data_IF_862019969401
#
_entry.id   IF_862019969401
#
_cell.length_a   1.000
_cell.length_b   1.000
_cell.length_c   1.000
_cell.angle_alpha   90.00
_cell.angle_beta   90.00
_cell.angle_gamma   90.00
#
_symmetry.space_group_name_H-M   'P 1'
#
loop_
_entity.id
_entity.type
_entity.pdbx_description
1 polymer ?
#
# COMPACT_ATOMS: atom_id res chain seq x y z
N UNK A 1 7.25 5.39 -1.38
CA UNK A 1 5.84 4.76 -2.28
C UNK A 1 5.28 6.16 -2.72
N UNK A 2 4.62 5.88 -3.90
CA UNK A 2 3.45 6.65 -4.89
C UNK A 2 1.92 6.10 -4.32
N UNK A 3 1.45 7.54 -4.68
CA UNK A 3 -0.42 6.65 -4.03
C UNK A 3 -0.83 5.78 -5.24
N UNK A 4 0.00 5.27 -6.79
CA UNK A 4 -0.18 4.34 -7.21
C UNK A 4 0.20 3.27 -6.56
N UNK A 5 1.45 2.82 -6.48
CA UNK A 5 2.06 2.22 -5.57
C UNK A 5 1.16 1.39 -4.19
N UNK A 6 0.86 2.83 -3.33
CA UNK A 6 0.19 2.65 -2.22
C UNK A 6 -1.47 1.64 -2.56
N UNK A 7 -2.21 2.26 -3.75
CA UNK A 7 -3.03 1.59 -3.96
C UNK A 7 -2.95 0.26 -4.02
N UNK A 8 -1.97 0.11 -4.60
CA UNK A 8 -1.10 -1.36 -5.19
C UNK A 8 -0.58 -2.33 -4.20
N UNK A 9 -0.36 -1.74 -2.68
CA UNK A 9 -0.10 -2.41 -1.58
C UNK A 9 -1.12 -2.70 -0.64
N UNK A 10 -2.57 -1.72 -0.74
CA UNK A 10 -3.61 -2.04 -0.18
C UNK A 10 -4.67 -3.02 -0.61
N UNK A 11 -4.41 -2.96 -1.96
CA UNK A 11 -5.21 -4.07 -2.62
C UNK A 11 -4.76 -5.46 -2.49
N UNK A 12 -3.20 -5.65 -2.53
CA UNK A 12 -2.64 -6.46 -1.93
C UNK A 12 -3.14 -7.14 -0.76
N UNK A 13 -2.39 -6.18 0.25
CA UNK A 13 -3.04 -6.64 1.91
C UNK A 13 -3.90 -7.08 2.14
N UNK A 14 -5.38 -6.66 1.40
CA UNK A 14 -6.01 -7.00 1.60
C UNK A 14 -6.98 -8.24 0.91
N UNK A 15 -5.92 -8.85 0.37
CA UNK A 15 -6.30 -9.98 -0.70
C UNK A 15 -6.32 -11.23 0.37
N UNK A 16 -6.95 -12.49 1.01
CA UNK A 16 -6.79 -13.24 1.33
C UNK A 16 -5.97 -14.73 1.13
N UNK A 17 -5.64 -14.13 -0.19
CA UNK A 17 -4.67 -15.02 -0.62
C UNK A 17 -3.09 -14.60 -0.37
N UNK A 18 -2.73 -13.27 -0.33
CA UNK A 18 -1.87 -13.29 -0.10
C UNK A 18 -1.19 -13.48 0.89
N UNK A 19 0.45 -13.75 1.58
CA UNK A 19 1.03 -14.35 2.30
C UNK A 19 2.52 -13.25 2.74
N UNK A 20 2.94 -12.80 2.00
CA UNK A 20 3.77 -11.38 2.03
C UNK A 20 4.04 -10.92 1.25
N UNK A 21 4.43 -9.81 1.51
CA UNK A 21 4.66 -8.71 0.40
C UNK A 21 6.01 -8.21 0.23
N UNK A 22 6.66 -8.20 -0.52
CA UNK A 22 8.29 -7.40 -0.14
C UNK A 22 8.11 -6.49 -1.45
N UNK A 23 8.08 -5.25 -0.51
CA UNK A 23 8.58 -3.65 -1.48
C UNK A 23 9.94 -3.52 -1.69
N UNK A 24 9.93 -2.91 -3.17
CA UNK A 24 11.25 -2.02 -3.74
C UNK A 24 11.94 -3.75 -3.70
N UNK A 25 11.97 -4.22 -4.21
CA UNK A 25 12.66 -5.86 -4.17
C UNK A 25 13.60 -5.94 -5.12
N UNK A 26 15.23 -5.91 -4.88
CA UNK A 26 16.25 -5.26 -5.95
C UNK A 26 16.72 -6.57 -6.34
N UNK A 27 16.60 -6.25 -7.54
CA UNK A 27 16.95 -7.01 -8.89
C UNK A 27 18.58 -7.77 -8.61
N UNK A 28 19.11 -8.94 -8.87
CA UNK A 28 20.55 -8.83 -8.69
C UNK A 28 21.57 -8.47 -10.07
N UNK A 29 21.98 -7.46 -9.79
CA UNK A 29 22.74 -6.37 -10.96
C UNK A 29 23.77 -7.50 -11.84
N UNK A 30 24.68 -8.45 -10.89
CA UNK A 30 25.16 -8.90 -12.39
C UNK A 30 24.25 -9.83 -13.63
N UNK A 31 22.92 -10.25 -13.07
CA UNK A 31 21.85 -10.70 -13.82
C UNK A 31 21.18 -9.47 -14.82
N UNK A 32 20.71 -8.60 -14.57
CA UNK A 32 20.07 -6.64 -14.83
C UNK A 32 21.86 -6.75 -15.89
N UNK A 33 22.42 -6.66 -15.81
CA UNK A 33 23.62 -6.13 -16.45
C UNK A 33 23.95 -7.17 -17.75
N UNK A 34 23.71 -8.77 -17.72
CA UNK A 34 23.77 -9.52 -18.59
C UNK A 34 22.72 -9.45 -19.50
N UNK A 35 21.75 -9.07 -19.09
CA UNK A 35 20.24 -9.12 -20.02
C UNK A 35 20.26 -7.89 -20.87
N UNK A 36 20.78 -7.07 -19.80
CA UNK A 36 21.30 -5.47 -20.78
C UNK A 36 21.76 -5.68 -22.21
N UNK A 37 23.31 -6.40 -21.90
CA UNK A 37 24.15 -6.60 -22.90
C UNK A 37 23.43 -7.96 -23.84
N UNK A 38 22.53 -8.89 -23.45
CA UNK A 38 22.30 -9.40 -24.42
C UNK A 38 21.08 -8.93 -25.22
N UNK A 39 20.26 -7.98 -24.71
CA UNK A 39 19.07 -7.35 -25.21
C UNK A 39 19.29 -6.01 -26.16
N UNK A 40 20.62 -5.77 -26.12
CA UNK A 40 21.19 -4.49 -26.62
C UNK A 40 20.46 -3.24 -26.04
N UNK A 41 19.91 -3.07 -24.68
CA UNK A 41 19.42 -2.11 -23.56
C UNK A 41 20.71 -1.64 -23.09
N UNK A 42 20.79 -0.41 -22.99
CA UNK A 42 21.51 0.34 -22.00
C UNK A 42 21.15 0.19 -20.75
N UNK A 43 22.41 -0.39 -20.04
CA UNK A 43 21.66 -0.27 -18.25
C UNK A 43 21.54 0.89 -17.45
N UNK A 44 20.63 0.72 -16.80
CA UNK A 44 20.75 1.89 -16.04
C UNK A 44 21.77 2.44 -15.36
N UNK A 45 22.18 3.78 -15.19
CA UNK A 45 23.18 4.54 -14.50
C UNK A 45 22.90 5.70 -13.98
N UNK A 46 23.58 6.05 -13.22
CA UNK A 46 23.71 7.91 -12.16
C UNK A 46 25.02 8.11 -12.23
N UNK A 47 25.52 8.89 -13.13
CA UNK A 47 26.82 9.46 -12.82
C UNK A 47 28.11 8.50 -13.20
N UNK A 48 27.36 7.48 -14.35
CA UNK A 48 29.09 6.33 -14.77
C UNK A 48 28.79 5.05 -13.79
N UNK A 49 27.93 5.13 -12.17
CA UNK A 49 27.54 3.56 -12.10
C UNK A 49 26.59 3.51 -12.44
N UNK A 50 26.74 1.82 -12.65
CA UNK A 50 25.42 1.28 -12.74
C UNK A 50 24.49 1.14 -11.22
N UNK A 51 22.90 0.85 -11.78
CA UNK A 51 22.07 1.21 -10.99
C UNK A 51 22.03 -0.06 -9.99
N UNK A 52 21.10 -0.98 -9.15
CA UNK A 52 20.61 -1.59 -8.94
C UNK A 52 18.98 -1.42 -8.99
N UNK A 53 18.41 -2.39 -9.99
CA UNK A 53 16.78 -2.37 -10.64
C UNK A 53 15.82 -3.07 -9.51
N UNK A 54 14.82 -2.41 -8.76
CA UNK A 54 13.95 -2.80 -8.35
C UNK A 54 12.47 -3.38 -8.93
N UNK A 55 11.97 -4.15 -8.62
CA UNK A 55 10.39 -4.34 -8.73
C UNK A 55 9.60 -3.56 -7.38
N UNK A 56 8.84 -3.34 -7.61
CA UNK A 56 7.73 -2.33 -6.85
C UNK A 56 7.59 -3.60 -5.82
N UNK A 57 7.04 -4.89 -6.41
CA UNK A 57 6.16 -5.59 -5.38
C UNK A 57 6.48 -6.87 -5.68
N UNK A 58 7.45 -7.97 -4.67
CA UNK A 58 7.32 -9.14 -4.77
C UNK A 58 6.42 -9.96 -4.08
N UNK A 59 4.86 -10.91 -4.63
CA UNK A 59 4.38 -11.45 -3.67
C UNK A 59 4.28 -12.33 -3.54
N UNK A 60 4.04 -12.93 -2.16
CA UNK A 60 3.84 -14.21 -2.06
C UNK A 60 2.47 -14.95 -1.79
N UNK A 61 1.72 -15.57 -2.63
CA UNK A 61 0.58 -16.24 -2.02
C UNK A 61 0.35 -17.64 -1.42
N UNK A 62 -0.93 -18.14 -0.73
CA UNK A 62 -1.76 -19.28 -0.89
C UNK A 62 -1.97 -20.03 -2.14
N UNK A 63 -1.94 -19.33 -3.09
CA UNK A 63 -2.70 -19.83 -4.01
C UNK A 63 -1.83 -20.89 -4.62
N UNK A 64 -1.71 -22.15 -5.08
CA UNK A 64 -1.40 -22.85 -5.56
C UNK A 64 -0.79 -22.83 -6.82
N UNK A 65 -1.78 -22.21 -7.83
CA UNK A 65 -1.35 -21.60 -9.39
C UNK A 65 -0.84 -20.70 -9.62
N UNK A 66 -0.75 -19.93 -8.55
CA UNK A 66 0.57 -18.18 -8.25
C UNK A 66 1.21 -18.40 -6.83
N UNK A 67 2.23 -19.06 -6.90
CA UNK A 67 2.33 -18.90 -5.48
C UNK A 67 3.27 -17.56 -5.04
N UNK A 68 3.59 -17.22 -6.14
CA UNK A 68 4.73 -16.00 -6.42
C UNK A 68 4.60 -15.07 -7.49
N UNK A 69 4.51 -14.16 -7.75
CA UNK A 69 4.40 -12.69 -8.89
C UNK A 69 4.78 -11.69 -8.64
N UNK A 70 5.81 -11.09 -9.73
CA UNK A 70 6.08 -9.56 -9.43
C UNK A 70 5.54 -8.44 -9.90
N UNK A 71 5.46 -7.23 -9.83
CA UNK A 71 4.50 -6.56 -10.04
C UNK A 71 5.52 -5.18 -9.94
N UNK A 72 5.50 -4.24 -11.37
CA UNK A 72 5.91 -2.79 -11.45
C UNK A 72 4.74 -1.79 -11.38
N UNK A 73 4.42 -1.51 -10.68
CA UNK A 73 3.65 0.02 -10.57
C UNK A 73 4.07 1.13 -11.59
N UNK A 74 3.66 2.33 -12.94
CA UNK A 74 3.61 2.63 -13.38
C UNK A 74 2.25 3.89 -13.81
N UNK A 75 2.44 4.59 -13.77
CA UNK A 75 1.28 5.46 -14.34
C UNK A 75 1.76 5.59 -16.24
N UNK A 76 0.45 5.41 -16.81
CA UNK A 76 -0.03 5.12 -18.56
C UNK A 76 1.31 6.04 -18.66
N UNK A 77 0.57 7.41 -18.79
CA UNK A 77 1.68 8.28 -19.30
C UNK A 77 3.02 8.32 -19.40
N UNK A 78 3.80 7.29 -18.65
CA UNK A 78 5.19 7.21 -18.38
C UNK A 78 5.44 6.11 -19.66
N UNK A 79 4.89 5.43 -19.95
CA UNK A 79 4.67 4.42 -20.81
C UNK A 79 4.86 5.17 -22.48
N UNK A 80 4.62 5.95 -22.74
CA UNK A 80 5.22 6.52 -23.82
C UNK A 80 6.62 6.85 -23.84
N UNK A 81 7.61 6.96 -22.57
CA UNK A 81 8.90 7.23 -22.99
C UNK A 81 9.65 5.70 -23.01
N UNK A 82 10.56 5.73 -24.30
CA UNK A 82 11.56 4.57 -24.49
C UNK A 82 12.09 4.07 -23.07
N UNK A 83 13.06 5.08 -23.12
CA UNK A 83 13.72 4.69 -21.65
C UNK A 83 13.26 4.19 -20.76
N UNK A 84 11.60 4.42 -20.04
CA UNK A 84 10.92 3.68 -19.25
C UNK A 84 10.45 2.42 -20.08
N UNK A 85 10.31 2.00 -21.22
CA UNK A 85 10.15 0.52 -21.59
C UNK A 85 11.41 -0.04 -21.75
N UNK A 86 12.57 0.66 -21.83
CA UNK A 86 13.27 -0.23 -22.05
C UNK A 86 13.89 -1.16 -21.04
N UNK A 87 13.66 -0.23 -19.73
CA UNK A 87 13.96 -0.37 -17.96
C UNK A 87 12.70 -1.62 -17.73
N UNK A 88 11.36 -1.44 -18.14
CA UNK A 88 10.61 -2.29 -17.94
C UNK A 88 10.68 -4.16 -18.66
N UNK A 89 11.40 -3.62 -19.80
CA UNK A 89 11.79 -4.96 -20.43
C UNK A 89 12.84 -5.84 -19.74
N UNK A 90 14.08 -5.41 -19.38
CA UNK A 90 14.92 -5.89 -18.14
C UNK A 90 13.86 -6.47 -17.12
N UNK A 91 13.11 -5.36 -16.80
CA UNK A 91 12.61 -6.16 -15.44
C UNK A 91 11.62 -7.75 -15.73
N UNK A 92 10.90 -7.58 -17.00
CA UNK A 92 10.48 -8.46 -17.41
C UNK A 92 10.85 -9.69 -17.98
N UNK A 93 12.63 -9.25 -18.71
CA UNK A 93 13.34 -10.47 -18.22
C UNK A 93 13.94 -11.49 -17.30
N UNK A 94 13.95 -10.45 -16.28
CA UNK A 94 14.87 -11.11 -15.07
C UNK A 94 14.10 -12.00 -14.67
N UNK A 95 12.21 -11.07 -14.42
CA UNK A 95 11.76 -12.52 -13.51
C UNK A 95 11.18 -13.51 -14.78
N UNK A 96 10.74 -13.68 -16.01
CA UNK A 96 11.00 -14.52 -17.17
C UNK A 96 12.10 -15.37 -16.59
N UNK A 97 13.59 -15.20 -16.59
CA UNK A 97 14.79 -16.08 -16.37
C UNK A 97 14.56 -16.60 -14.76
N UNK A 98 13.52 -16.38 -14.06
CA UNK A 98 13.33 -16.80 -12.81
C UNK A 98 11.85 -17.67 -12.67
N UNK A 99 11.27 -17.81 -13.85
CA UNK A 99 9.98 -18.36 -14.26
C UNK A 99 9.09 -17.70 -12.95
N UNK A 100 9.44 -16.55 -12.79
CA UNK A 100 7.85 -16.01 -12.19
C UNK A 100 7.24 -14.76 -12.82
N UNK A 101 5.80 -15.26 -12.53
CA UNK A 101 5.17 -14.21 -13.47
C UNK A 101 5.10 -12.79 -12.95
N UNK A 102 5.47 -11.50 -14.03
CA UNK A 102 6.03 -10.43 -13.92
C UNK A 102 4.45 -9.48 -14.57
N UNK A 103 3.78 -8.11 -14.06
CA UNK A 103 3.24 -7.50 -14.59
C UNK A 103 3.00 -6.37 -14.21
N UNK A 104 2.74 -5.66 -15.42
CA UNK A 104 2.64 -3.78 -15.15
C UNK A 104 1.46 -3.66 -14.94
N UNK A 105 1.25 -2.59 -13.59
CA UNK A 105 -0.02 -1.98 -13.37
C UNK A 105 0.37 -0.66 -13.13
N UNK A 106 -1.28 -0.04 -14.00
CA UNK A 106 -1.27 1.15 -13.60
C UNK A 106 -2.03 1.72 -13.28
N UNK A 107 -2.46 3.24 -12.96
CA UNK A 107 -3.69 4.40 -12.23
C UNK A 107 -4.76 3.45 -12.86
N UNK A 108 -5.36 3.21 -14.01
CA UNK A 108 -6.34 2.35 -14.59
C UNK A 108 -6.88 0.91 -14.57
N UNK A 109 -6.07 0.24 -13.59
CA UNK A 109 -6.11 -1.15 -13.25
C UNK A 109 -6.74 -0.81 -12.28
N UNK A 110 -6.56 0.14 -11.40
CA UNK A 110 -7.10 0.65 -9.78
C UNK A 110 -8.60 0.52 -9.94
N UNK A 111 -9.35 0.22 -9.46
CA UNK A 111 -10.67 0.51 -8.98
C UNK A 111 -11.51 1.44 -8.25
N UNK A 112 -11.85 3.05 -9.06
CA UNK A 112 -12.11 4.05 -8.56
C UNK A 112 -12.57 3.68 -7.14
N UNK A 113 -13.21 3.08 -6.99
CA UNK A 113 -13.42 3.20 -4.99
C UNK A 113 -12.11 3.16 -4.00
N UNK A 114 -11.09 2.25 -4.26
CA UNK A 114 -9.74 2.18 -4.02
C UNK A 114 -9.37 3.75 -4.24
N UNK A 115 -9.37 4.59 -5.49
CA UNK A 115 -8.59 5.75 -5.61
C UNK A 115 -9.43 7.03 -5.05
N UNK A 116 -10.94 6.57 -4.94
CA UNK A 116 -11.71 7.64 -3.65
C UNK A 116 -11.14 7.45 -2.42
N UNK A 117 -11.19 6.02 -1.69
CA UNK A 117 -10.58 5.47 -0.43
C UNK A 117 -9.85 6.14 -0.04
N UNK A 118 -8.24 6.35 -1.02
CA UNK A 118 -6.96 7.02 -0.84
C UNK A 118 -6.91 8.08 -0.91
N UNK A 119 -7.57 9.29 -1.86
CA UNK A 119 -7.78 10.06 -1.88
C UNK A 119 -8.65 11.01 -0.45
N UNK A 120 -9.20 10.51 -0.01
CA UNK A 120 -9.49 10.23 1.20
C UNK A 120 -8.52 10.35 2.43
N UNK A 121 -7.98 9.18 2.68
CA UNK A 121 -6.81 8.66 3.12
C UNK A 121 -5.60 9.96 3.38
N UNK A 122 -5.38 10.17 1.89
CA UNK A 122 -3.76 10.88 1.93
C UNK A 122 -3.74 12.24 2.69
N UNK A 123 -4.52 13.22 2.89
CA UNK A 123 -3.90 14.26 3.24
C UNK A 123 -4.30 14.36 5.00
N UNK A 124 -4.69 13.30 5.78
CA UNK A 124 -4.19 12.74 6.93
C UNK A 124 -3.18 12.01 7.39
N UNK A 125 -2.23 11.65 6.65
CA UNK A 125 -1.31 10.74 6.59
C UNK A 125 -0.12 11.36 6.85
N UNK A 126 -0.42 12.94 6.47
CA UNK A 126 0.64 13.72 6.68
C UNK A 126 1.04 14.66 7.81
N UNK A 127 -0.25 13.97 9.07
CA UNK A 127 -0.15 14.54 10.43
C UNK A 127 0.53 13.68 11.40
N UNK A 128 1.83 15.13 11.45
CA UNK A 128 2.92 14.20 12.79
C UNK A 128 1.99 14.13 13.94
N UNK A 129 1.60 13.16 14.21
CA UNK A 129 0.81 12.41 15.70
C UNK A 129 1.80 11.26 16.44
N UNK A 130 2.36 11.99 17.44
CA UNK A 130 2.84 10.94 18.13
C UNK A 130 2.49 9.63 18.44
N UNK A 131 3.51 8.56 18.47
CA UNK A 131 3.17 6.90 18.84
C UNK A 131 2.15 6.55 19.71
N UNK A 132 2.60 7.56 21.22
CA UNK A 132 1.67 6.72 21.81
C UNK A 132 0.52 7.56 22.01
N UNK A 133 0.16 8.92 21.14
CA UNK A 133 -1.37 9.05 21.07
C UNK A 133 -2.25 8.29 19.98
N UNK A 134 -1.60 8.13 18.88
CA UNK A 134 -2.15 6.57 18.13
C UNK A 134 -2.20 5.61 18.69
N UNK A 135 -1.43 5.17 19.72
CA UNK A 135 -1.80 3.98 20.60
C UNK A 135 -2.95 4.23 21.48
N UNK A 136 -3.17 5.24 22.00
CA UNK A 136 -4.04 5.60 22.72
C UNK A 136 -5.66 5.72 22.61
N UNK A 137 -5.52 6.30 21.17
CA UNK A 137 -6.62 6.32 20.09
C UNK A 137 -7.39 5.27 20.22
N UNK A 138 -5.81 4.57 19.04
CA UNK A 138 -6.22 3.28 18.52
C UNK A 138 -7.09 2.07 19.76
N UNK A 139 -6.81 2.01 20.95
CA UNK A 139 -7.80 1.35 22.41
C UNK A 139 -8.70 1.82 22.41
N UNK A 140 -8.81 3.05 22.27
CA UNK A 140 -10.41 3.91 22.39
C UNK A 140 -11.37 3.64 21.31
N UNK A 141 -11.27 3.91 20.01
CA UNK A 141 -11.87 3.57 19.17
C UNK A 141 -11.97 1.91 18.84
N UNK A 142 -11.19 0.97 19.17
CA UNK A 142 -11.60 -0.25 18.82
C UNK A 142 -12.69 -1.18 20.08
N UNK A 143 -12.94 -0.10 21.25
CA UNK A 143 -13.45 -1.03 22.09
C UNK A 143 -15.12 -0.25 21.64
N UNK A 144 -14.76 1.31 21.18
CA UNK A 144 -16.39 1.40 20.77
C UNK A 144 -16.64 0.88 19.24
N UNK A 145 -15.70 0.75 18.64
CA UNK A 145 -15.68 -0.74 17.26
C UNK A 145 -16.56 -1.79 17.51
N UNK A 146 -16.13 -2.23 18.71
CA UNK A 146 -16.37 -4.03 19.66
C UNK A 146 -18.00 -3.58 19.92
N UNK A 147 -18.18 -2.49 20.56
CA UNK A 147 -19.63 -2.63 21.47
C UNK A 147 -20.79 -1.99 20.07
N UNK A 148 -20.06 -1.92 18.85
CA UNK A 148 -21.76 -1.38 17.88
C UNK A 148 -21.09 -2.02 16.45
N UNK A 149 -21.06 -3.37 16.21
CA UNK A 149 -19.98 -3.59 14.76
C UNK A 149 -20.94 -3.13 13.59
N UNK A 150 -22.09 -3.18 14.15
CA UNK A 150 -23.10 -2.91 13.09
C UNK A 150 -23.57 -1.74 11.91
N UNK A 151 -23.19 -0.83 13.47
CA UNK A 151 -23.20 0.29 13.09
C UNK A 151 -22.32 1.44 11.93
N UNK A 152 -22.54 2.21 10.96
CA UNK A 152 -21.47 2.77 10.25
C UNK A 152 -20.40 3.33 11.11
N UNK A 153 -19.17 3.88 10.40
CA UNK A 153 -18.42 4.65 11.23
C UNK A 153 -18.48 5.82 11.49
N UNK A 154 -19.40 6.61 10.67
CA UNK A 154 -19.61 7.37 10.51
C UNK A 154 -21.11 7.78 11.57
N UNK A 155 -21.57 7.07 11.85
CA UNK A 155 -22.91 7.05 12.74
C UNK A 155 -22.15 6.81 14.02
N UNK A 156 -21.22 5.94 15.11
CA UNK A 156 -19.76 6.08 15.83
C UNK A 156 -19.37 7.25 15.88
N UNK A 157 -18.92 7.75 14.95
CA UNK A 157 -18.00 9.03 15.44
C UNK A 157 -18.74 10.15 15.95
N UNK A 158 -20.16 10.70 15.17
CA UNK A 158 -21.01 11.38 15.42
C UNK A 158 -21.58 10.92 17.24
N UNK A 159 -21.84 9.77 17.73
CA UNK A 159 -22.55 9.55 19.02
C UNK A 159 -21.27 10.01 20.14
N UNK A 160 -19.59 9.67 19.30
CA UNK A 160 -18.76 10.11 19.85
C UNK A 160 -18.12 11.75 20.56
N UNK A 161 -18.84 12.11 19.35
CA UNK A 161 -18.44 13.53 19.62
C UNK A 161 -19.38 14.41 20.47
N UNK A 162 -20.76 14.01 20.56
CA UNK A 162 -21.63 14.03 21.05
C UNK A 162 -21.92 13.69 22.40
N UNK A 163 -21.28 12.85 22.75
CA UNK A 163 -21.06 11.88 24.05
C UNK A 163 -19.87 12.63 24.76
N UNK A 164 -18.84 12.91 24.47
CA UNK A 164 -17.94 13.69 24.87
C UNK A 164 -18.11 14.70 24.66
N UNK A 165 -18.49 15.80 24.11
CA UNK A 165 -18.29 17.06 23.80
C UNK A 165 -17.37 18.17 23.08
N UNK A 166 -17.21 16.83 21.83
CA UNK A 166 -16.55 17.31 20.54
C UNK A 166 -16.87 18.20 19.78
N UNK A 167 -16.08 18.80 19.35
CA UNK A 167 -16.68 19.32 17.70
C UNK A 167 -17.07 18.07 16.87
N UNK A 168 -18.22 18.64 15.84
CA UNK A 168 -18.70 17.81 14.99
C UNK A 168 -17.73 17.55 13.74
N UNK A 169 -17.22 16.16 14.01
CA UNK A 169 -16.33 15.84 13.07
C UNK A 169 -14.86 15.57 13.58
N UNK A 170 -14.89 15.72 14.74
CA UNK A 170 -13.92 15.47 15.39
C UNK A 170 -13.06 14.06 15.70
N UNK A 171 -14.09 12.72 15.69
CA UNK A 171 -14.01 12.00 15.81
C UNK A 171 -13.84 11.49 14.89
N UNK A 172 -14.65 11.21 13.67
CA UNK A 172 -14.14 11.06 12.45
C UNK A 172 -12.78 11.46 11.60
N UNK A 173 -12.20 12.76 11.97
CA UNK A 173 -10.80 13.09 11.27
C UNK A 173 -9.48 11.92 12.66
N UNK A 174 -10.14 11.75 13.55
CA UNK A 174 -9.57 10.69 14.54
C UNK A 174 -9.49 9.33 13.95
N UNK A 175 -10.42 8.73 13.36
CA UNK A 175 -10.61 7.66 13.14
C UNK A 175 -9.67 7.84 11.43
N UNK A 176 -9.76 8.97 10.78
CA UNK A 176 -9.34 8.84 9.68
C UNK A 176 -7.69 9.21 9.56
N UNK A 177 -7.53 9.82 10.36
CA UNK A 177 -5.99 9.54 10.83
C UNK A 177 -4.90 8.53 11.54
N UNK A 178 -6.05 7.43 12.12
CA UNK A 178 -5.72 5.90 12.46
C UNK A 178 -6.23 5.13 11.59
N UNK A 179 -6.72 5.35 9.99
CA UNK A 179 -7.15 4.48 9.26
C UNK A 179 -5.30 4.62 7.99
N UNK A 180 -5.17 6.37 7.72
CA UNK A 180 -4.36 6.45 7.21
C UNK A 180 -2.75 6.14 7.58
N UNK A 181 -2.53 6.27 9.08
CA UNK A 181 -1.02 5.34 9.92
C UNK A 181 -1.61 4.00 10.06
N UNK A 182 -2.38 3.39 9.51
CA UNK A 182 -2.71 1.76 9.14
C UNK A 182 -3.00 1.12 10.72
N UNK A 183 -3.48 1.81 11.98
CA UNK A 183 -3.67 1.44 12.87
C UNK A 183 -4.98 0.57 12.81
N UNK A 184 -5.62 1.13 11.94
CA UNK A 184 -6.87 -0.20 11.48
C UNK A 184 -7.13 -0.13 10.06
N UNK A 185 -7.49 -1.51 9.40
CA UNK A 185 -7.39 -2.22 8.20
C UNK A 185 -8.71 -2.20 8.40
N UNK A 186 -9.21 -1.73 6.97
CA UNK A 186 -10.58 -2.27 6.35
C UNK A 186 -10.46 -2.56 4.76
N UNK A 187 -11.35 -3.34 4.55
CA UNK A 187 -11.74 -3.54 2.79
C UNK A 187 -11.51 -2.61 2.03
N UNK A 188 -10.89 -2.10 1.25
CA UNK A 188 -10.30 -1.08 0.74
C UNK A 188 -11.36 -0.92 -0.83
N UNK A 189 -11.89 -1.91 -1.17
CA UNK A 189 -12.68 -1.85 -2.07
C UNK A 189 -13.86 -1.61 -1.56
N UNK A 190 -14.78 -1.69 -0.22
CA UNK A 190 -15.71 -0.97 0.23
C UNK A 190 -15.50 0.10 0.26
N UNK A 191 -16.39 1.33 -0.06
CA UNK A 191 -16.32 2.34 -0.05
C UNK A 191 -16.43 3.24 1.25
N UNK A 192 -15.08 4.08 1.95
CA UNK A 192 -15.37 4.79 3.65
C UNK A 192 -16.77 5.07 3.55
N UNK A 193 -17.56 5.30 3.18
CA UNK A 193 -18.82 6.10 3.34
C UNK A 193 -19.62 4.92 3.69
N UNK A 194 -19.18 4.08 3.50
CA UNK A 194 -20.28 2.67 3.80
C UNK A 194 -19.62 1.71 4.63
N UNK A 195 -18.71 1.60 5.32
CA UNK A 195 -17.59 1.49 6.43
C UNK A 195 -18.49 0.66 7.76
N UNK A 196 -18.64 -0.50 8.20
CA UNK A 196 -19.29 -0.77 9.45
C UNK A 196 -17.86 -0.61 10.28
N UNK A 197 -18.16 -0.24 11.95
CA UNK A 197 -17.41 -0.34 12.69
C UNK A 197 -16.69 -1.36 12.76
N UNK A 198 -17.66 -2.79 12.42
CA UNK A 198 -17.13 -5.02 12.31
C UNK A 198 -16.22 -4.52 11.32
N UNK A 199 -16.46 -3.73 10.28
CA UNK A 199 -15.21 -4.08 9.11
C UNK A 199 -14.16 -3.11 9.84
N UNK A 200 -13.50 -2.64 10.57
CA UNK A 200 -12.38 -1.85 11.05
C UNK A 200 -11.65 -2.96 11.46
N UNK A 201 -10.40 -3.38 10.93
CA UNK A 201 -9.47 -4.89 12.06
C UNK A 201 -8.34 -3.66 12.39
N UNK A 202 -8.34 -3.70 14.06
CA UNK A 202 -6.90 -3.30 14.65
C UNK A 202 -5.64 -3.98 14.19
N UNK A 203 -4.61 -3.21 13.27
CA UNK A 203 -3.60 -4.09 13.25
C UNK A 203 -2.65 -3.89 14.68
N UNK A 204 -1.45 -4.79 14.31
CA UNK A 204 -0.64 -4.86 16.03
C UNK A 204 0.28 -4.12 15.76
N UNK A 205 -0.34 -2.92 16.51
CA UNK A 205 0.35 -1.52 16.92
C UNK A 205 1.91 -1.99 16.77
N UNK A 206 1.97 -2.58 17.76
CA UNK A 206 3.92 -2.76 18.15
C UNK A 206 4.66 -3.61 16.62
N UNK A 207 4.22 -3.59 15.55
CA UNK A 207 4.41 -3.65 14.45
C UNK A 207 4.58 -2.81 13.66
N UNK A 208 3.80 -1.61 14.09
CA UNK A 208 3.67 -0.16 13.26
C UNK A 208 5.04 0.25 13.82
N UNK A 209 5.60 -0.03 14.72
CA UNK A 209 6.35 0.68 15.49
C UNK A 209 7.89 0.49 14.55
N UNK A 210 7.67 -0.75 14.35
CA UNK A 210 9.09 -1.22 13.73
C UNK A 210 8.95 -0.59 12.33
N UNK A 211 7.50 -0.51 11.72
CA UNK A 211 7.62 0.23 10.08
C UNK A 211 7.44 1.26 10.38
N UNK A 212 7.52 2.27 10.36
CA UNK A 212 7.33 3.24 10.97
C UNK A 212 9.20 4.08 11.15
N UNK A 213 9.94 3.19 11.91
CA UNK A 213 11.26 3.53 12.24
C UNK A 213 12.24 3.17 10.96
N UNK A 214 11.26 1.99 9.68
CA UNK A 214 12.02 1.61 8.62
C UNK A 214 11.56 2.78 7.42
N UNK A 215 10.18 2.81 7.55
CA UNK A 215 10.08 4.50 6.28
C UNK A 215 10.77 5.42 6.45
N UNK A 216 11.14 5.94 7.49
CA UNK A 216 11.33 7.44 7.70
C UNK A 216 13.28 7.50 7.89
N UNK A 217 14.15 6.22 7.51
CA UNK A 217 15.59 5.59 7.10
C UNK A 217 16.10 6.21 5.65
#
# INVERSE_FOLDING_TARGET
MSDLELAVFLLLEWNISTVDIREQFPLRLEDTKALALESEIDHPAVRGVLQVMSSDFLVNTSNANRPKFALQAKYAETLSNARTIEKLELERRYWLQKGVPWWLITEKDIPNVVTKNISWLYPAQRDEIAVDVLIERAGFYQYHFQSAPERSVIDVAKQLDTAYHQPMGQSLLEIRQLLAQRCFLFDILTPITKLKAGDLQLENIEAISEALHVSNQ
#
